data_IF_766412178548
#
_entry.id   IF_766412178548
#
_cell.length_a   1.000
_cell.length_b   1.000
_cell.length_c   1.000
_cell.angle_alpha   90.00
_cell.angle_beta   90.00
_cell.angle_gamma   90.00
#
_symmetry.space_group_name_H-M   'P 1'
#
loop_
_entity.id
_entity.type
_entity.pdbx_description
1 polymer ?
#
# COMPACT_ATOMS: atom_id res chain seq x y z
N UNK A 1 11.84 17.25 -7.42
CA UNK A 1 12.29 16.44 -7.53
C UNK A 1 11.39 14.81 -6.99
N UNK A 2 10.63 13.76 -7.45
CA UNK A 2 10.05 12.72 -7.24
C UNK A 2 10.86 11.91 -5.91
N UNK A 3 10.40 12.18 -5.06
CA UNK A 3 10.92 12.27 -3.70
C UNK A 3 10.59 10.28 -3.14
N UNK A 4 10.24 10.01 -4.53
CA UNK A 4 10.19 8.43 -4.35
C UNK A 4 11.51 7.56 -5.09
N UNK A 5 12.32 8.38 -5.34
CA UNK A 5 13.69 7.96 -6.52
C UNK A 5 14.73 7.10 -5.43
N UNK A 6 15.12 7.63 -4.06
CA UNK A 6 15.96 6.95 -3.82
C UNK A 6 15.54 5.97 -2.82
N UNK A 7 14.07 5.81 -1.96
CA UNK A 7 14.02 4.83 -1.21
C UNK A 7 13.47 3.45 -2.58
N UNK A 8 13.04 3.79 -3.34
CA UNK A 8 12.80 2.72 -4.61
C UNK A 8 14.36 1.85 -4.86
N UNK A 9 14.97 3.04 -5.79
CA UNK A 9 16.42 2.61 -5.87
C UNK A 9 17.15 1.34 -4.36
N UNK A 10 17.37 1.84 -3.08
CA UNK A 10 17.31 1.55 -1.81
C UNK A 10 16.65 0.06 -1.60
N UNK A 11 15.43 0.14 -1.90
CA UNK A 11 14.24 -1.66 -1.64
C UNK A 11 15.23 -2.59 -3.28
N UNK A 12 15.23 -1.76 -4.00
CA UNK A 12 15.65 -2.72 -4.86
C UNK A 12 17.12 -2.98 -5.08
N UNK A 13 17.97 -2.61 -4.32
CA UNK A 13 19.18 -3.02 -4.30
C UNK A 13 19.79 -3.54 -3.03
N UNK A 14 18.70 -3.79 -2.13
CA UNK A 14 18.90 -4.66 -0.53
C UNK A 14 18.01 -5.64 -0.68
N UNK A 15 16.68 -5.64 -1.22
CA UNK A 15 15.68 -7.15 -0.34
C UNK A 15 15.78 -7.78 -1.79
N UNK A 16 16.04 -8.94 -1.45
CA UNK A 16 15.87 -10.11 -1.88
C UNK A 16 15.10 -10.34 -3.28
N UNK A 17 15.34 -11.07 -4.71
CA UNK A 17 14.44 -10.52 -5.77
C UNK A 17 13.20 -11.21 -5.95
N UNK A 18 13.30 -11.92 -4.60
CA UNK A 18 11.74 -12.81 -4.19
C UNK A 18 10.46 -11.83 -3.81
N UNK A 19 11.35 -10.60 -3.36
CA UNK A 19 9.99 -9.63 -2.66
C UNK A 19 9.71 -8.64 -3.06
N UNK A 20 8.07 -8.64 -2.82
CA UNK A 20 7.32 -7.52 -3.49
C UNK A 20 7.52 -6.34 -3.53
N UNK A 21 7.54 -5.11 -3.70
CA UNK A 21 7.71 -3.99 -3.47
C UNK A 21 6.80 -3.27 -4.28
N UNK A 22 6.00 -2.52 -3.90
CA UNK A 22 5.01 -1.52 -4.01
C UNK A 22 5.49 -0.45 -3.34
N UNK A 23 5.67 0.92 -4.31
CA UNK A 23 6.02 1.79 -3.61
C UNK A 23 4.62 3.09 -3.76
N UNK A 24 4.23 3.53 -2.40
CA UNK A 24 2.75 4.40 -2.51
C UNK A 24 3.80 5.98 -1.85
N UNK A 25 2.43 7.02 -2.05
CA UNK A 25 2.88 8.15 -2.29
C UNK A 25 1.64 8.85 -1.50
N UNK A 26 0.92 8.90 -0.27
CA UNK A 26 -0.07 9.74 -0.12
C UNK A 26 0.00 11.20 -0.41
N UNK A 27 -0.35 11.82 -1.15
CA UNK A 27 -0.02 12.92 -1.45
C UNK A 27 -0.91 14.73 -0.78
N UNK A 28 -1.19 13.23 0.43
CA UNK A 28 -2.08 14.38 1.69
C UNK A 28 -0.99 13.65 3.01
N UNK A 29 -1.75 14.70 4.04
CA UNK A 29 -0.91 14.57 5.17
C UNK A 29 -1.91 14.80 6.08
N UNK A 30 -1.83 14.73 7.60
CA UNK A 30 -2.63 14.62 8.84
C UNK A 30 -4.04 16.01 8.21
N UNK A 31 -3.34 17.58 8.12
CA UNK A 31 -4.22 18.64 8.01
C UNK A 31 -4.84 18.13 6.59
N UNK A 32 -4.34 17.50 5.39
CA UNK A 32 -5.27 17.70 4.37
C UNK A 32 -6.11 16.82 4.33
N UNK A 33 -5.88 15.43 5.19
CA UNK A 33 -6.48 14.05 4.94
C UNK A 33 -7.56 14.22 6.34
N UNK A 34 -7.36 14.47 7.38
CA UNK A 34 -8.45 14.84 8.59
C UNK A 34 -9.69 14.54 8.26
N UNK A 35 -10.39 14.71 7.18
CA UNK A 35 -11.97 14.59 7.35
C UNK A 35 -12.13 13.86 6.07
N UNK A 36 -11.36 13.39 5.12
CA UNK A 36 -11.55 11.83 4.22
C UNK A 36 -10.39 11.71 3.47
N UNK A 37 -9.81 10.64 3.23
CA UNK A 37 -9.17 10.02 2.12
C UNK A 37 -9.42 10.12 0.43
N UNK A 38 -11.21 10.21 0.61
CA UNK A 38 -11.71 10.32 -0.96
C UNK A 38 -11.89 11.37 -1.68
N UNK A 39 -11.44 10.91 -2.95
CA UNK A 39 -10.61 11.89 -3.83
C UNK A 39 -9.17 12.88 -3.34
N UNK A 40 -8.65 12.53 -2.62
CA UNK A 40 -7.33 12.79 -2.48
C UNK A 40 -6.67 12.22 -3.26
N UNK A 41 -5.28 12.92 -4.22
CA UNK A 41 -4.15 12.40 -4.28
C UNK A 41 -3.66 10.90 -3.94
N UNK A 42 -3.53 9.94 -4.48
CA UNK A 42 -3.06 8.83 -4.06
C UNK A 42 -2.12 8.06 -4.99
N UNK A 43 -0.53 8.44 -5.01
CA UNK A 43 0.28 8.04 -6.15
C UNK A 43 1.04 6.59 -5.86
N UNK A 44 0.93 5.42 -6.85
CA UNK A 44 1.75 4.62 -6.64
C UNK A 44 2.12 3.68 -7.29
N UNK A 45 3.56 3.09 -7.54
CA UNK A 45 4.36 2.35 -8.55
C UNK A 45 4.50 1.05 -7.73
N UNK A 46 4.12 0.36 -8.54
CA UNK A 46 4.38 -0.56 -9.10
C UNK A 46 5.57 -1.29 -9.29
N UNK A 47 6.71 -1.54 -8.40
CA UNK A 47 7.92 -1.06 -8.81
C UNK A 47 8.33 -2.91 -9.17
N UNK A 48 8.29 -3.90 -8.29
CA UNK A 48 8.56 -5.72 -8.22
C UNK A 48 7.43 -6.24 -7.92
N UNK A 49 6.74 -6.71 -8.85
CA UNK A 49 5.47 -7.64 -8.08
C UNK A 49 5.71 -9.04 -8.66
N UNK A 50 6.18 -9.86 -8.47
CA UNK A 50 6.14 -11.31 -8.84
C UNK A 50 5.25 -12.32 -9.45
N UNK A 51 4.00 -11.64 -10.10
CA UNK A 51 2.72 -11.81 -10.59
C UNK A 51 2.64 -13.18 -11.46
N UNK A 52 3.67 -12.95 -12.16
CA UNK A 52 4.04 -14.30 -13.39
C UNK A 52 4.51 -15.75 -12.14
N UNK A 53 4.95 -15.44 -11.03
CA UNK A 53 5.24 -16.79 -10.41
C UNK A 53 4.61 -16.89 -9.28
N UNK A 54 3.54 -16.13 -9.19
CA UNK A 54 2.34 -15.94 -7.94
C UNK A 54 1.11 -14.79 -7.93
N UNK A 55 -0.20 -15.58 -8.50
CA UNK A 55 -0.71 -14.52 -9.02
C UNK A 55 -1.57 -13.78 -7.72
N UNK A 56 -1.33 -14.37 -6.61
CA UNK A 56 -2.29 -14.10 -5.16
C UNK A 56 -1.51 -12.38 -5.41
N UNK A 57 0.19 -12.56 -5.57
CA UNK A 57 1.02 -11.33 -5.06
C UNK A 57 0.13 -9.72 -5.82
N UNK A 58 -0.11 -10.23 -7.22
CA UNK A 58 -1.07 -8.97 -7.71
C UNK A 58 -2.61 -8.36 -6.84
N UNK A 59 -2.70 -9.55 -6.55
CA UNK A 59 -4.32 -9.76 -5.70
C UNK A 59 -3.89 -8.36 -4.27
N UNK A 60 -2.91 -9.29 -3.21
CA UNK A 60 -2.19 -8.34 -2.40
C UNK A 60 -2.00 -6.92 -2.70
N UNK A 61 -1.84 -6.77 -4.12
CA UNK A 61 -1.31 -5.38 -4.07
C UNK A 61 -2.84 -4.84 -4.80
N UNK A 62 -3.57 -4.88 -5.25
CA UNK A 62 -4.87 -4.63 -5.80
C UNK A 62 -6.07 -4.24 -4.42
N UNK A 63 -5.50 -5.12 -3.44
CA UNK A 63 -6.21 -4.92 -2.21
C UNK A 63 -6.16 -3.73 -1.58
N UNK A 64 -4.56 -3.40 -1.33
CA UNK A 64 -3.73 -2.58 -0.56
C UNK A 64 -4.74 -1.20 -1.42
N UNK A 65 -4.14 -1.53 -2.56
CA UNK A 65 -4.93 0.16 -3.81
C UNK A 65 -6.40 0.36 -3.40
N UNK A 66 -7.30 -0.50 -3.52
CA UNK A 66 -8.65 -0.66 -3.48
C UNK A 66 -9.20 0.17 -2.11
N UNK A 67 -8.58 -0.32 -0.91
CA UNK A 67 -8.13 0.02 0.64
C UNK A 67 -8.34 1.71 0.37
N UNK A 68 -6.99 2.13 -0.25
CA UNK A 68 -6.92 3.50 -0.54
C UNK A 68 -7.97 4.13 -0.85
N UNK A 69 -8.61 4.09 -1.88
CA UNK A 69 -9.47 4.11 -2.48
C UNK A 69 -10.54 4.43 -1.80
N UNK A 70 -11.12 3.68 -1.31
CA UNK A 70 -12.39 3.43 -0.52
C UNK A 70 -12.78 4.19 1.02
N UNK A 71 -11.32 4.38 1.65
CA UNK A 71 -11.39 5.01 2.74
C UNK A 71 -12.03 6.25 2.81
N UNK A 72 -13.12 7.00 3.51
CA UNK A 72 -13.60 8.05 4.32
C UNK A 72 -13.19 7.89 5.35
N UNK A 73 -13.24 9.36 6.03
CA UNK A 73 -12.77 9.49 7.90
C UNK A 73 -14.36 9.37 8.12
N UNK A 74 -13.63 8.75 9.45
CA UNK A 74 -14.70 8.81 10.24
C UNK A 74 -14.13 9.18 11.56
N UNK A 75 -14.90 10.12 12.32
CA UNK A 75 -14.77 10.82 13.72
C UNK A 75 -13.56 10.08 14.48
N UNK A 76 -13.26 9.40 14.44
CA UNK A 76 -12.21 8.17 15.04
C UNK A 76 -11.40 8.04 14.26
N UNK A 77 -10.07 8.27 14.59
CA UNK A 77 -9.06 7.88 13.71
C UNK A 77 -8.56 6.45 13.72
N UNK A 78 -9.27 5.34 14.30
CA UNK A 78 -8.53 4.33 14.74
C UNK A 78 -9.71 2.85 13.43
N UNK A 79 -10.40 3.14 12.71
CA UNK A 79 -11.15 2.41 12.41
C UNK A 79 -9.77 2.42 11.01
N UNK A 80 -9.44 2.90 10.06
CA UNK A 80 -8.34 3.15 9.52
C UNK A 80 -7.09 2.04 9.64
N UNK A 81 -6.55 2.15 11.08
CA UNK A 81 -5.82 1.11 11.43
C UNK A 81 -6.06 -0.06 11.85
N UNK A 82 -7.09 -0.24 12.07
CA UNK A 82 -7.59 -1.58 12.45
C UNK A 82 -8.07 -2.19 10.81
N UNK A 83 -9.09 -1.41 10.52
CA UNK A 83 -9.23 -2.17 8.62
C UNK A 83 -7.81 -2.91 7.90
N UNK A 84 -6.27 -1.53 7.94
CA UNK A 84 -5.77 -1.78 7.97
C UNK A 84 -4.42 -2.89 8.31
N UNK A 85 -4.98 -3.07 9.73
CA UNK A 85 -4.34 -4.74 10.42
C UNK A 85 -5.18 -5.61 9.96
N UNK A 86 -6.47 -5.82 9.92
CA UNK A 86 -7.29 -6.75 9.17
C UNK A 86 -6.75 -7.03 7.83
N UNK A 87 -6.23 -5.80 7.11
CA UNK A 87 -5.69 -6.34 5.48
C UNK A 87 -4.22 -7.13 5.98
N UNK A 88 -3.49 -6.80 6.70
CA UNK A 88 -2.35 -7.26 7.41
C UNK A 88 -2.53 -8.92 7.16
N UNK A 89 -3.79 -8.96 8.50
CA UNK A 89 -3.57 -10.36 9.03
C UNK A 89 -4.13 -11.32 8.10
N UNK A 90 -5.27 -10.79 6.78
CA UNK A 90 -5.51 -11.71 5.88
C UNK A 90 -4.62 -11.69 4.89
N UNK A 91 -3.74 -11.01 4.87
CA UNK A 91 -2.22 -11.25 3.66
C UNK A 91 -1.38 -12.05 4.17
N UNK A 92 -1.44 -12.13 5.72
CA UNK A 92 0.16 -12.86 6.18
C UNK A 92 -0.45 -14.07 6.31
N UNK A 93 -1.98 -14.49 6.68
CA UNK A 93 -2.82 -15.59 6.66
C UNK A 93 -3.05 -16.35 5.45
N UNK A 94 -2.56 -15.56 4.27
CA UNK A 94 -2.85 -16.33 2.90
C UNK A 94 -1.28 -16.66 2.12
N UNK A 95 -0.04 -16.10 2.68
CA UNK A 95 0.83 -16.30 3.22
C UNK A 95 1.95 -17.61 3.40
N UNK A 96 0.83 -18.82 3.60
CA UNK A 96 1.91 -20.23 5.04
C UNK A 96 0.57 -21.13 4.36
N UNK A 97 -0.04 -21.17 3.29
CA UNK A 97 -0.04 -22.40 2.31
C UNK A 97 -0.15 -22.63 0.68
#
# INVERSE_FOLDING_TARGET
MPCQVFPKQLLLSWLPPEVDILCTHPMFGPDSGAGSWAGLNFMFERVRILADVDPRRARRCELLLEFFKQLQSTDINTRGFEALLNLVNNTANDSFE
#
